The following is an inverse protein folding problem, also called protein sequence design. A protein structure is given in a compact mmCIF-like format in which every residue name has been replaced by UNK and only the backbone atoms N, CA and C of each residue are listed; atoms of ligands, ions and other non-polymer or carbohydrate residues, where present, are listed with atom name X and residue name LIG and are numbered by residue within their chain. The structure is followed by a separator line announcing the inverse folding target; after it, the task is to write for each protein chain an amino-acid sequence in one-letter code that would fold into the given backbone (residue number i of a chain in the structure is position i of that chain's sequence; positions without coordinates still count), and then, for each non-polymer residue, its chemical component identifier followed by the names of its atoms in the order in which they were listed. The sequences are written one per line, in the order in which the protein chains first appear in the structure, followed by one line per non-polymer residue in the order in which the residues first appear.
data_IF_176504290226
#
_entry.id   IF_176504290226
#
_cell.length_a   1.000
_cell.length_b   1.000
_cell.length_c   1.000
_cell.angle_alpha   90.00
_cell.angle_beta   90.00
_cell.angle_gamma   90.00
#
_symmetry.space_group_name_H-M   'P 1'
#
loop_
_entity.id
_entity.type
_entity.pdbx_description
1 polymer ?
#
# COMPACT_ATOMS: atom_id res chain seq x y z
N UNK A 1 -27.31 -21.22 -6.49
CA UNK A 1 -25.93 -20.51 -5.87
C UNK A 1 -25.56 -20.44 -4.16
N UNK A 2 -24.62 -21.06 -3.53
CA UNK A 2 -24.59 -20.47 -2.56
C UNK A 2 -24.19 -19.41 -1.71
N UNK A 3 -24.79 -18.61 -0.40
CA UNK A 3 -24.79 -17.27 -0.15
C UNK A 3 -22.88 -16.85 0.24
N UNK A 4 -22.54 -15.88 -0.48
CA UNK A 4 -21.41 -15.42 -0.44
C UNK A 4 -22.05 -13.97 0.54
N UNK A 5 -20.84 -13.33 1.13
CA UNK A 5 -20.50 -11.76 1.71
C UNK A 5 -19.30 -11.12 1.27
N UNK A 6 -18.88 -10.25 0.90
CA UNK A 6 -17.76 -9.27 1.06
C UNK A 6 -18.22 -8.03 1.45
N UNK A 7 -16.99 -7.00 2.90
CA UNK A 7 -17.10 -6.05 3.43
C UNK A 7 -15.45 -5.76 2.89
N UNK A 8 -15.64 -4.36 2.36
CA UNK A 8 -14.25 -3.49 1.45
C UNK A 8 -14.61 -2.36 2.85
N UNK A 9 -12.94 -2.15 3.42
CA UNK A 9 -12.99 -0.20 3.65
C UNK A 9 -11.60 0.08 3.30
N UNK A 10 -11.72 1.41 3.08
CA UNK A 10 -10.19 2.57 2.44
C UNK A 10 -9.98 2.96 4.03
N UNK A 11 -10.01 2.97 5.07
CA UNK A 11 -9.88 3.55 6.18
C UNK A 11 -10.54 4.08 7.20
N UNK A 12 -10.31 4.52 8.63
CA UNK A 12 -10.99 4.97 9.70
C UNK A 12 -10.52 6.36 10.06
N UNK A 13 -11.35 7.33 11.13
CA UNK A 13 -10.90 8.18 11.42
C UNK A 13 -10.83 8.83 10.83
N UNK A 14 -11.24 9.34 9.58
CA UNK A 14 -11.68 10.12 8.82
C UNK A 14 -12.22 11.83 9.18
N UNK A 15 -11.73 12.98 8.80
CA UNK A 15 -12.06 14.21 9.32
C UNK A 15 -13.60 14.49 8.97
N UNK A 16 -14.07 14.66 10.05
CA UNK A 16 -16.30 15.03 9.67
C UNK A 16 -15.94 16.19 8.63
N UNK A 17 -14.94 16.94 8.58
CA UNK A 17 -15.40 18.08 7.69
C UNK A 17 -14.46 17.81 6.36
N UNK A 18 -14.11 16.22 5.55
CA UNK A 18 -13.31 16.18 4.68
C UNK A 18 -14.14 16.55 3.30
N UNK A 19 -13.37 17.63 2.54
CA UNK A 19 -14.22 17.94 1.72
C UNK A 19 -15.55 16.78 1.03
N UNK A 20 -16.46 17.29 0.51
CA UNK A 20 -17.35 16.41 -0.75
C UNK A 20 -16.70 15.75 -1.23
N UNK A 21 -16.16 16.20 -2.02
CA UNK A 21 -15.67 15.58 -3.48
C UNK A 21 -14.50 14.38 -3.12
N UNK A 22 -13.73 14.93 -2.03
CA UNK A 22 -12.94 13.94 -1.78
C UNK A 22 -13.99 12.84 -0.73
N UNK A 23 -14.87 12.44 -0.34
CA UNK A 23 -15.81 11.82 0.33
C UNK A 23 -16.15 11.09 -0.91
N UNK A 24 -17.00 11.81 -1.82
CA UNK A 24 -17.28 10.80 -3.36
C UNK A 24 -16.05 10.51 -4.12
N UNK A 25 -15.04 10.84 -4.36
CA UNK A 25 -13.80 10.10 -4.92
C UNK A 25 -13.43 8.63 -4.23
N UNK A 26 -13.54 8.95 -2.98
CA UNK A 26 -12.97 7.33 -2.04
C UNK A 26 -14.49 6.29 -2.38
N UNK A 27 -15.95 7.10 -1.96
CA UNK A 27 -16.94 6.07 -2.65
C UNK A 27 -17.23 5.52 -3.80
N UNK A 28 -16.67 6.49 -4.45
CA UNK A 28 -16.54 5.88 -6.01
C UNK A 28 -15.24 4.53 -6.24
N UNK A 29 -13.88 4.36 -5.64
CA UNK A 29 -13.26 3.75 -5.48
C UNK A 29 -13.31 2.67 -4.53
N UNK A 30 -13.94 2.80 -3.34
CA UNK A 30 -14.50 1.72 -3.05
C UNK A 30 -15.37 0.66 -3.25
N UNK A 31 -16.28 1.62 -4.35
CA UNK A 31 -17.87 0.61 -5.05
C UNK A 31 -16.93 0.14 -6.01
N UNK A 32 -16.38 0.44 -6.89
CA UNK A 32 -15.30 -0.45 -8.06
C UNK A 32 -14.78 -1.40 -7.59
N UNK A 33 -14.06 -1.16 -6.00
CA UNK A 33 -13.17 -2.15 -5.44
C UNK A 33 -14.66 -3.21 -5.24
N UNK A 34 -15.79 -2.79 -4.71
CA UNK A 34 -17.05 -3.98 -3.88
C UNK A 34 -17.39 -4.47 -5.23
N UNK A 35 -17.40 -4.16 -6.57
CA UNK A 35 -17.89 -4.15 -7.94
C UNK A 35 -17.17 -5.41 -8.51
N UNK A 36 -15.81 -5.00 -8.13
CA UNK A 36 -14.45 -5.70 -8.52
C UNK A 36 -14.70 -7.70 -7.75
N UNK A 37 -14.68 -7.14 -6.33
CA UNK A 37 -14.95 -8.57 -5.49
C UNK A 37 -16.34 -9.26 -5.65
N UNK A 38 -17.60 -8.28 -6.09
CA UNK A 38 -18.58 -9.16 -6.29
C UNK A 38 -18.85 -10.01 -7.75
N UNK A 39 -18.16 -9.39 -8.92
CA UNK A 39 -17.98 -10.08 -9.77
C UNK A 39 -17.28 -11.39 -9.58
N UNK A 40 -16.04 -11.01 -8.74
CA UNK A 40 -15.38 -12.65 -8.37
C UNK A 40 -15.85 -13.87 -7.71
N UNK A 41 -16.66 -13.26 -6.67
CA UNK A 41 -17.88 -13.87 -5.96
C UNK A 41 -18.27 -14.68 -6.59
N UNK A 42 -19.49 -13.77 -7.44
CA UNK A 42 -20.22 -14.48 -8.91
C UNK A 42 -19.64 -15.57 -9.87
N UNK A 43 -18.55 -15.59 -9.93
CA UNK A 43 -17.76 -16.18 -10.72
C UNK A 43 -17.24 -17.92 -9.95
N UNK A 44 -17.51 -17.35 -8.81
CA UNK A 44 -17.13 -18.91 -7.89
C UNK A 44 -15.75 -18.83 -7.54
N UNK A 45 -15.06 -17.89 -7.63
CA UNK A 45 -13.71 -17.26 -7.09
C UNK A 45 -13.65 -17.55 -5.76
N UNK A 46 -12.53 -18.52 -5.32
CA UNK A 46 -12.86 -18.40 -3.62
C UNK A 46 -12.38 -17.63 -2.88
N UNK A 47 -12.60 -17.66 -2.18
CA UNK A 47 -12.70 -15.74 -0.98
C UNK A 47 -11.07 -15.38 -0.81
N UNK A 48 -9.91 -16.40 -0.93
CA UNK A 48 -8.72 -16.01 -0.67
C UNK A 48 -8.22 -15.15 -1.77
N UNK A 49 -8.86 -15.70 -3.18
CA UNK A 49 -8.38 -14.77 -4.14
C UNK A 49 -9.08 -13.73 -4.41
N UNK A 50 -10.32 -13.67 -3.96
CA UNK A 50 -11.27 -12.27 -4.05
C UNK A 50 -10.97 -11.40 -2.86
N UNK A 51 -10.47 -11.36 -1.84
CA UNK A 51 -9.80 -10.20 -0.87
C UNK A 51 -8.09 -9.72 -1.53
N UNK A 52 -7.60 -10.75 -2.11
CA UNK A 52 -6.23 -10.18 -2.76
C UNK A 52 -6.64 -9.21 -4.10
N UNK A 53 -7.21 -9.65 -4.73
CA UNK A 53 -7.83 -9.04 -5.99
C UNK A 53 -8.48 -7.40 -6.04
N UNK A 54 -9.12 -7.61 -4.64
CA UNK A 54 -9.48 -6.27 -3.99
C UNK A 54 -8.34 -5.72 -3.26
N UNK A 55 -8.06 -6.33 -2.34
CA UNK A 55 -6.81 -5.42 -1.59
C UNK A 55 -5.63 -4.26 -2.94
N UNK A 56 -5.35 -5.59 -4.02
CA UNK A 56 -4.62 -4.93 -4.80
C UNK A 56 -5.18 -3.69 -5.56
N UNK A 57 -6.29 -3.56 -5.83
CA UNK A 57 -6.83 -2.82 -6.75
C UNK A 57 -6.81 -1.68 -5.81
N UNK A 58 -7.05 -1.72 -4.58
CA UNK A 58 -7.17 -0.29 -3.48
C UNK A 58 -5.89 -0.15 -3.53
N UNK A 59 -4.83 -0.78 -3.43
CA UNK A 59 -3.00 -0.48 -3.68
C UNK A 59 -2.46 0.15 -4.82
N UNK A 60 -3.51 0.21 -6.22
CA UNK A 60 -2.81 0.73 -7.25
C UNK A 60 -3.57 1.95 -7.32
N UNK A 61 -4.58 2.17 -6.48
CA UNK A 61 -4.79 3.70 -6.98
C UNK A 61 -4.06 4.56 -5.60
N UNK A 62 -3.90 5.97 -5.64
CA UNK A 62 -3.12 6.61 -4.95
C UNK A 62 -4.13 7.04 -3.56
N UNK A 63 -5.46 7.12 -3.76
CA UNK A 63 -6.51 7.86 -3.17
C UNK A 63 -6.27 7.54 -1.57
N UNK A 64 -5.75 6.05 -0.93
CA UNK A 64 -5.48 5.95 0.25
C UNK A 64 -4.31 5.25 0.61
N UNK A 65 -4.19 5.31 1.64
CA UNK A 65 -2.94 5.07 2.33
C UNK A 65 -2.31 3.33 1.98
N UNK A 66 -2.24 3.32 0.70
CA UNK A 66 -1.53 1.92 0.87
C UNK A 66 -0.71 1.50 -0.53
N UNK A 67 0.03 0.90 -0.89
CA UNK A 67 0.53 0.93 -2.06
C UNK A 67 1.16 1.90 -2.46
N UNK A 68 0.54 2.59 -3.66
CA UNK A 68 0.97 3.83 -4.89
C UNK A 68 0.41 4.89 -3.40
N UNK A 69 -0.39 4.81 -2.88
CA UNK A 69 -0.63 6.28 -1.87
C UNK A 69 -0.22 6.27 -0.28
N UNK A 70 1.01 5.45 -0.54
CA UNK A 70 1.19 5.54 0.80
C UNK A 70 2.17 6.77 1.34
N UNK A 71 1.51 6.46 2.84
CA UNK A 71 2.42 7.76 3.58
C UNK A 71 3.45 8.10 3.76
N UNK A 72 4.21 8.81 4.18
CA UNK A 72 5.98 8.61 4.42
C UNK A 72 6.62 8.72 5.65
N UNK A 73 7.60 8.08 5.65
CA UNK A 73 8.51 7.57 6.93
C UNK A 73 8.93 9.36 7.30
N UNK A 74 9.36 9.46 8.65
CA UNK A 74 10.33 10.49 8.76
C UNK A 74 11.52 11.02 7.93
N UNK A 75 12.04 10.19 7.46
CA UNK A 75 12.90 10.17 5.99
C UNK A 75 12.26 10.56 4.50
N UNK A 76 11.50 10.45 4.17
CA UNK A 76 10.36 11.33 3.38
C UNK A 76 10.23 9.70 2.32
N UNK A 77 10.60 8.47 2.76
CA UNK A 77 10.43 7.38 2.36
C UNK A 77 9.19 6.58 2.19
N UNK A 78 8.64 5.43 1.54
CA UNK A 78 7.71 4.92 1.77
C UNK A 78 8.13 3.23 1.95
N UNK A 79 7.64 3.34 3.34
CA UNK A 79 7.43 1.83 3.97
C UNK A 79 6.35 1.13 3.96
N UNK A 80 5.85 0.39 3.18
CA UNK A 80 4.66 -0.80 3.11
C UNK A 80 4.90 -1.93 4.25
N UNK A 81 3.55 -2.39 4.81
CA UNK A 81 3.08 -3.65 5.21
C UNK A 81 2.00 -4.51 4.63
N UNK A 82 1.71 -5.52 5.15
CA UNK A 82 0.75 -6.56 4.31
C UNK A 82 0.00 -7.79 4.98
N UNK A 83 -1.18 -7.85 4.82
CA UNK A 83 -1.30 -9.55 5.33
C UNK A 83 -2.42 -10.23 5.15
N UNK A 84 -2.19 -11.35 4.36
CA UNK A 84 -3.71 -12.08 4.24
C UNK A 84 -3.23 -13.68 4.49
N UNK A 85 -4.64 -13.62 5.20
CA UNK A 85 -4.98 -15.17 5.80
C UNK A 85 -6.58 -15.87 4.68
N UNK A 86 -5.97 -17.06 4.88
CA UNK A 86 -7.16 -17.82 4.10
C UNK A 86 -7.68 -19.13 5.67
N UNK A 87 -8.53 -18.57 6.01
CA UNK A 87 -9.70 -19.50 6.59
C UNK A 87 -9.78 -21.15 7.10
N UNK A 88 -9.73 -21.68 6.57
CA UNK A 88 -9.85 -22.91 6.02
C UNK A 88 -8.75 -23.46 6.32
N UNK A 89 -7.43 -23.20 6.23
CA UNK A 89 -6.42 -23.89 6.97
C UNK A 89 -5.55 -23.60 7.33
N UNK A 90 -6.03 -22.33 8.00
CA UNK A 90 -5.14 -20.57 8.46
C UNK A 90 -3.74 -20.61 8.21
N UNK A 91 -3.60 -21.13 6.91
CA UNK A 91 -2.56 -20.28 6.30
C UNK A 91 -2.78 -18.69 6.00
N UNK A 92 -1.46 -18.25 5.82
CA UNK A 92 -1.61 -17.05 6.02
C UNK A 92 0.09 -16.46 5.32
N UNK A 93 0.21 -15.46 4.98
CA UNK A 93 1.39 -14.70 4.75
C UNK A 93 1.28 -13.08 5.26
N UNK A 94 2.69 -12.67 5.02
CA UNK A 94 2.85 -11.36 5.95
C UNK A 94 3.94 -10.70 5.09
N UNK A 95 3.83 -9.46 5.07
CA UNK A 95 5.26 -8.78 4.51
C UNK A 95 5.32 -7.23 5.17
N UNK A 96 6.28 -6.96 5.60
CA UNK A 96 6.74 -5.56 6.03
C UNK A 96 7.90 -4.86 5.73
N UNK A 97 8.10 -3.37 5.89
CA UNK A 97 9.14 -2.60 5.63
C UNK A 97 9.65 -2.93 4.01
N UNK A 98 8.34 -3.13 2.73
CA UNK A 98 8.61 -2.98 1.73
C UNK A 98 8.81 -1.54 1.53
N UNK A 99 9.53 -1.38 0.54
CA UNK A 99 10.03 0.32 -0.30
C UNK A 99 9.90 0.31 -1.80
N UNK A 100 9.93 -0.94 -2.30
CA UNK A 100 9.87 -1.04 -4.06
C UNK A 100 8.96 -1.90 -4.32
N UNK A 101 7.85 -2.76 -3.88
CA UNK A 101 6.73 -3.81 -4.20
C UNK A 101 5.96 -3.45 -4.47
N UNK A 102 5.60 -2.64 -5.51
CA UNK A 102 3.90 -2.40 -6.24
C UNK A 102 2.96 -2.45 -5.36
N UNK A 103 2.33 -4.12 -5.05
CA UNK A 103 1.72 -4.25 -4.45
C UNK A 103 1.71 -5.55 -3.37
N UNK A 104 2.39 -4.71 -2.22
CA UNK A 104 2.65 -5.73 -0.86
C UNK A 104 1.53 -7.01 -0.67
N UNK A 105 0.09 -6.79 -1.06
CA UNK A 105 -0.90 -8.00 -0.49
C UNK A 105 -0.28 -9.03 -1.32
N UNK A 106 -0.07 -8.99 -2.75
CA UNK A 106 0.40 -10.13 -3.50
C UNK A 106 1.56 -10.92 -2.98
N UNK A 107 2.31 -9.52 -2.96
CA UNK A 107 4.01 -10.81 -2.26
C UNK A 107 3.35 -11.33 -0.67
N UNK A 108 2.43 -10.38 0.12
CA UNK A 108 2.01 -11.86 1.09
C UNK A 108 1.16 -12.98 0.93
N UNK A 109 0.37 -12.85 -0.21
CA UNK A 109 0.38 -14.23 -0.42
C UNK A 109 1.26 -15.03 -1.43
N UNK A 110 2.18 -14.86 -1.80
CA UNK A 110 3.50 -15.51 -2.90
C UNK A 110 4.29 -15.76 -1.19
N UNK A 111 4.41 -14.60 -0.12
CA UNK A 111 4.85 -15.40 1.11
C UNK A 111 4.27 -16.82 1.63
N UNK A 112 2.93 -16.81 1.79
CA UNK A 112 1.93 -18.03 2.26
C UNK A 112 2.12 -19.25 1.19
N UNK A 113 2.49 -19.32 -0.03
CA UNK A 113 2.25 -19.78 -1.19
C UNK A 113 3.65 -20.57 -1.37
N UNK A 114 4.77 -19.65 -1.25
CA UNK A 114 5.51 -20.30 -2.13
C UNK A 114 7.17 -20.07 -0.98
N UNK A 115 6.69 -20.46 -0.01
CA UNK A 115 7.65 -20.34 1.60
C UNK A 115 7.36 -21.34 2.30
N UNK A 116 7.83 -21.72 3.17
CA UNK A 116 7.80 -22.60 4.08
C UNK A 116 7.15 -21.62 5.29
N UNK A 117 7.73 -19.96 5.28
CA UNK A 117 7.41 -19.03 6.51
C UNK A 117 6.12 -17.93 5.73
N UNK A 118 5.48 -17.77 7.55
CA UNK A 118 4.54 -17.01 7.15
C UNK A 118 4.36 -15.29 7.43
N UNK A 119 5.94 -14.88 7.58
CA UNK A 119 6.15 -13.63 7.23
C UNK A 119 7.74 -13.29 7.07
N UNK A 120 7.52 -12.58 6.21
CA UNK A 120 9.14 -11.96 5.65
C UNK A 120 9.11 -10.39 5.77
N UNK A 121 9.89 -9.86 6.18
CA UNK A 121 10.39 -8.15 6.87
C UNK A 121 11.45 -8.04 6.29
N UNK A 122 11.20 -6.32 5.77
CA UNK A 122 12.94 -5.54 5.34
C UNK A 122 13.16 -6.22 3.62
N UNK A 123 14.46 -6.01 4.14
CA UNK A 123 15.95 -7.05 2.90
C UNK A 123 15.50 -7.89 2.92
N UNK A 124 14.83 -8.64 3.35
CA UNK A 124 14.85 -10.45 3.38
C UNK A 124 12.89 -10.54 2.39
N UNK A 125 11.95 -9.63 2.53
CA UNK A 125 10.59 -9.51 1.90
C UNK A 125 11.27 -9.16 0.64
N UNK A 126 12.21 -8.06 0.28
CA UNK A 126 12.46 -7.38 -0.80
C UNK A 126 13.27 -8.48 -1.73
N UNK A 127 14.19 -8.91 -1.10
CA UNK A 127 15.05 -10.44 -1.82
C UNK A 127 13.95 -11.40 -1.96
N UNK A 128 13.33 -12.04 -1.27
CA UNK A 128 12.20 -12.91 -1.79
C UNK A 128 11.20 -13.02 -3.18
N UNK A 129 11.18 -11.11 -3.03
CA UNK A 129 10.21 -10.26 -4.20
C UNK A 129 10.93 -10.90 -5.41
N UNK A 130 12.37 -10.36 -5.65
CA UNK A 130 13.22 -10.10 -6.37
C UNK A 130 13.27 -11.82 -7.23
N UNK A 131 13.48 -12.92 -5.71
CA UNK A 131 13.57 -14.13 -6.45
C UNK A 131 11.88 -14.64 -7.22
N UNK A 132 10.56 -14.57 -6.86
CA UNK A 132 9.76 -14.72 -7.18
C UNK A 132 9.41 -13.90 -9.31
N UNK A 133 10.40 -12.96 -9.18
CA UNK A 133 10.17 -11.96 -10.54
C UNK A 133 10.93 -12.94 -11.43
N UNK A 134 12.36 -13.29 -10.84
CA UNK A 134 13.48 -14.23 -11.58
C UNK A 134 12.61 -15.47 -12.08
N UNK A 135 12.06 -16.37 -11.67
CA UNK A 135 10.97 -17.49 -11.70
C UNK A 135 10.66 -17.29 -12.51
N UNK A 136 9.86 -16.60 -12.70
CA UNK A 136 9.03 -16.30 -13.87
C UNK A 136 9.54 -15.90 -15.55
N UNK A 137 10.41 -15.03 -15.19
CA UNK A 137 11.62 -15.11 -16.22
C UNK A 137 11.63 -16.16 -17.04
N UNK A 138 12.11 -16.70 -16.33
CA UNK A 138 13.28 -18.01 -16.87
C UNK A 138 11.87 -19.37 -17.63
N UNK A 139 10.73 -19.27 -17.26
CA UNK A 139 10.23 -20.13 -17.40
C UNK A 139 9.13 -19.55 -18.58
N UNK A 140 9.49 -19.96 -20.34
CA UNK A 140 8.55 -19.34 -21.23
C UNK A 140 7.24 -19.81 -21.61
N UNK A 141 6.05 -18.94 -20.72
CA UNK A 141 4.85 -18.76 -20.91
C UNK A 141 4.19 -17.62 -20.35
N UNK A 142 4.13 -16.80 -21.82
CA UNK A 142 3.33 -15.80 -21.39
C UNK A 142 1.99 -16.10 -21.34
N UNK A 143 1.40 -16.18 -20.23
CA UNK A 143 -0.14 -15.38 -19.93
C UNK A 143 -0.43 -15.44 -18.53
N UNK A 144 -1.01 -14.08 -17.72
CA UNK A 144 -1.95 -14.30 -16.67
C UNK A 144 -1.34 -14.14 -15.54
N UNK A 145 -1.00 -13.10 -14.72
CA UNK A 145 -1.43 -12.90 -13.18
C UNK A 145 0.11 -12.90 -12.74
N UNK A 146 0.79 -11.76 -12.39
CA UNK A 146 1.10 -11.36 -11.16
C UNK A 146 2.32 -9.78 -11.37
N UNK A 147 1.62 -9.26 -11.90
CA UNK A 147 2.63 -7.88 -12.60
C UNK A 147 3.31 -7.04 -11.33
N UNK A 148 4.16 -7.82 -10.39
CA UNK A 148 4.76 -7.77 -9.28
C UNK A 148 6.09 -6.53 -10.14
N UNK A 149 5.82 -5.39 -9.94
CA UNK A 149 6.18 -4.28 -11.04
C UNK A 149 7.38 -3.66 -9.54
N UNK A 150 8.31 -3.59 -9.61
CA UNK A 150 9.37 -3.00 -8.65
C UNK A 150 9.70 -1.36 -8.94
N UNK A 151 9.61 -0.51 -7.70
CA UNK A 151 9.62 0.77 -7.83
C UNK A 151 11.05 0.87 -7.46
N UNK A 152 11.96 1.69 -8.41
CA UNK A 152 13.41 1.97 -8.26
C UNK A 152 13.56 3.41 -6.74
N UNK A 153 14.39 2.58 -6.00
CA UNK A 153 14.78 2.93 -4.47
C UNK A 153 14.80 4.45 -4.78
N UNK A 154 15.22 4.72 -5.86
CA UNK A 154 15.94 6.27 -5.99
C UNK A 154 14.75 7.16 -6.38
N UNK A 155 13.57 6.86 -6.83
CA UNK A 155 12.38 7.77 -7.44
C UNK A 155 11.42 8.15 -6.16
N UNK A 156 11.55 7.59 -4.94
CA UNK A 156 11.21 7.88 -3.61
C UNK A 156 11.86 8.83 -2.60
N UNK A 157 12.76 9.70 -3.39
CA UNK A 157 12.99 11.37 -2.88
C UNK A 157 12.51 12.02 -3.29
N UNK A 158 11.47 12.95 -3.01
CA UNK A 158 11.31 14.39 -3.56
C UNK A 158 11.90 15.24 -3.69
N UNK A 159 12.35 15.95 -4.67
CA UNK A 159 12.81 17.22 -4.71
C UNK A 159 12.55 18.14 -2.96
N UNK A 160 13.97 18.54 -2.86
CA UNK A 160 13.73 19.46 -1.76
C UNK A 160 12.63 20.95 -1.95
N UNK A 161 11.83 21.35 -0.79
CA UNK A 161 11.44 22.61 -1.03
C UNK A 161 12.12 23.89 -1.23
N UNK A 162 12.81 24.11 -2.59
CA UNK A 162 13.06 25.21 -2.30
C UNK A 162 12.65 26.37 -1.58
N UNK A 163 13.44 26.49 -0.35
CA UNK A 163 13.42 27.62 0.83
C UNK A 163 13.78 28.48 -0.22
N UNK A 164 13.06 29.35 -0.79
CA UNK A 164 13.34 30.80 -1.29
C UNK A 164 13.63 31.85 -0.60
N UNK A 165 14.24 31.71 -0.14
CA UNK A 165 15.39 32.95 1.14
C UNK A 165 15.58 33.99 -0.28
N UNK A 166 15.10 34.77 -0.26
CA UNK A 166 15.44 36.08 -0.79
C UNK A 166 16.64 36.35 -0.22
N UNK A 167 18.04 36.45 -0.99
CA UNK A 167 18.79 37.67 -0.85
C UNK A 167 20.02 37.69 -2.01
N UNK A 168 19.44 38.29 -2.99
CA UNK A 168 20.63 38.92 -3.90
C UNK A 168 22.01 38.47 -4.31
N UNK A 169 22.22 38.23 -5.39
CA UNK A 169 23.92 39.09 -5.71
C UNK A 169 24.92 38.28 -6.16
N UNK A 170 25.25 37.48 -6.97
CA UNK A 170 26.77 37.63 -7.54
C UNK A 170 27.45 36.31 -8.78
N UNK A 171 26.91 36.91 -9.87
CA UNK A 171 27.97 36.65 -11.01
C UNK A 171 27.72 35.12 -11.93
N UNK A 172 28.23 35.10 -13.03
CA UNK A 172 28.55 34.24 -14.43
C UNK A 172 30.10 33.69 -14.13
N UNK A 173 29.92 32.27 -14.53
CA UNK A 173 30.88 31.21 -14.66
C UNK A 173 30.47 30.28 -15.98
N UNK A 174 31.11 30.02 -17.34
CA UNK A 174 31.03 29.46 -18.42
C UNK A 174 31.34 27.90 -18.64
N UNK A 175 30.53 27.42 -19.57
CA UNK A 175 30.62 25.74 -19.53
C UNK A 175 32.02 25.30 -19.69
N UNK A 176 31.82 23.83 -19.96
CA UNK A 176 32.84 22.81 -20.54
C UNK A 176 32.32 21.73 -20.79
N UNK A 177 32.55 21.09 -22.16
CA UNK A 177 31.85 19.83 -22.64
C UNK A 177 33.01 18.85 -22.88
N UNK A 178 32.80 17.93 -22.60
CA UNK A 178 33.85 16.71 -22.43
C UNK A 178 33.23 15.78 -22.83
N UNK A 179 34.02 15.21 -23.94
CA UNK A 179 33.69 14.07 -24.83
C UNK A 179 33.63 12.92 -24.47
N UNK A 180 32.79 11.86 -24.72
CA UNK A 180 32.90 10.34 -25.77
C UNK A 180 32.96 9.39 -24.73
N UNK A 181 32.07 8.36 -24.47
CA UNK A 181 32.09 6.77 -24.53
C UNK A 181 30.88 6.39 -25.09
N UNK A 182 31.08 5.10 -25.82
CA UNK A 182 30.55 4.60 -27.22
C UNK A 182 29.42 3.64 -26.20
N UNK A 183 27.95 4.01 -27.25
CA UNK A 183 27.34 3.25 -27.08
C UNK A 183 27.06 2.04 -27.76
N UNK A 184 27.03 1.07 -26.91
CA UNK A 184 26.13 0.01 -27.61
C UNK A 184 25.00 -0.50 -27.70
N UNK A 185 24.25 -1.10 -29.18
CA UNK A 185 22.90 -1.10 -29.53
C UNK A 185 22.37 -2.82 -28.86
N UNK A 186 21.74 -2.65 -27.53
CA UNK A 186 21.56 -4.01 -26.91
C UNK A 186 20.53 -4.04 -25.85
N UNK A 187 20.03 -2.55 -25.69
CA UNK A 187 19.60 -3.06 -24.49
C UNK A 187 17.93 -1.57 -24.38
N UNK A 188 16.85 -2.28 -25.26
CA UNK A 188 15.80 -1.25 -24.97
C UNK A 188 14.82 -1.58 -23.80
N UNK A 189 15.65 -0.88 -22.74
CA UNK A 189 14.68 -0.76 -21.39
C UNK A 189 14.07 0.33 -21.71
N UNK A 190 12.79 0.15 -21.88
CA UNK A 190 11.95 0.89 -22.15
C UNK A 190 11.66 1.59 -20.58
N UNK A 191 12.37 2.52 -20.01
CA UNK A 191 12.04 3.31 -19.02
C UNK A 191 10.89 4.02 -19.17
N UNK A 192 9.72 3.40 -18.77
CA UNK A 192 8.21 4.24 -18.64
C UNK A 192 8.62 4.88 -17.47
N UNK A 193 8.75 6.09 -17.15
CA UNK A 193 8.65 7.13 -16.35
C UNK A 193 7.26 7.24 -15.62
N UNK A 194 7.11 6.86 -15.05
CA UNK A 194 5.95 6.92 -14.05
C UNK A 194 5.72 8.58 -13.35
N UNK A 195 5.21 9.52 -13.21
CA UNK A 195 5.40 10.88 -13.38
C UNK A 195 4.26 10.65 -11.56
N UNK A 196 5.03 10.57 -10.75
CA UNK A 196 4.49 10.48 -9.37
C UNK A 196 4.34 11.38 -8.52
N UNK A 197 3.93 12.61 -9.02
CA UNK A 197 3.53 13.36 -8.58
C UNK A 197 2.15 13.83 -7.70
N UNK A 198 1.57 13.56 -6.63
CA UNK A 198 0.80 13.95 -5.66
C UNK A 198 0.55 15.54 -6.43
N UNK A 199 -0.71 16.13 -7.02
CA UNK A 199 -1.13 17.06 -7.16
C UNK A 199 -1.03 17.37 -6.01
N UNK A 200 0.13 18.62 -6.22
CA UNK A 200 -0.03 19.77 -4.51
C UNK A 200 -0.90 20.65 -4.90
N UNK A 201 -1.69 20.91 -6.24
CA UNK A 201 -2.57 21.65 -6.41
C UNK A 201 -4.27 21.18 -6.32
N UNK A 202 -3.77 21.81 -4.51
CA UNK A 202 -4.93 22.39 -3.64
C UNK A 202 -4.68 22.74 -1.90
N UNK A 203 -2.96 22.64 -1.71
CA UNK A 203 -2.59 23.63 -0.60
C UNK A 203 -3.46 24.88 -0.68
N UNK A 204 -4.23 24.88 -0.17
CA UNK A 204 -4.82 26.86 0.01
C UNK A 204 -4.45 26.68 1.66
N UNK A 205 -3.50 26.87 2.28
CA UNK A 205 -3.05 27.33 3.56
C UNK A 205 -3.73 28.68 3.50
N UNK A 206 -4.63 28.05 4.39
CA UNK A 206 -5.44 29.15 4.63
C UNK A 206 -6.14 28.68 5.95
N UNK A 207 -5.82 29.54 7.38
CA UNK A 207 -6.23 29.74 8.32
C UNK A 207 -5.95 28.43 9.38
N UNK A 208 -4.67 28.20 10.49
CA UNK A 208 -5.00 27.85 11.41
C UNK A 208 -6.35 28.77 12.46
N UNK A 209 -7.91 27.55 12.51
CA UNK A 209 -8.16 28.40 14.16
C UNK A 209 -9.74 26.99 14.09
N UNK A 210 -9.30 26.61 15.20
CA UNK A 210 -9.60 25.72 16.37
C UNK A 210 -11.24 24.89 15.87
N UNK A 211 -10.71 23.47 16.35
CA UNK A 211 -11.52 23.11 17.25
C UNK A 211 -10.72 22.01 17.70
N UNK A 212 -10.96 21.53 19.16
CA UNK A 212 -10.31 20.80 20.17
C UNK A 212 -10.29 19.36 19.85
N UNK A 213 -8.80 18.52 18.99
CA UNK A 213 -9.51 17.14 19.21
C UNK A 213 -8.16 16.99 19.92
N UNK A 214 -8.48 16.37 20.94
CA UNK A 214 -7.41 16.34 22.54
C UNK A 214 -6.08 15.18 22.30
N UNK A 215 -6.89 14.19 21.44
CA UNK A 215 -5.65 13.12 20.57
C UNK A 215 -4.60 13.46 19.56
N UNK A 216 -3.67 13.58 19.88
CA UNK A 216 -2.38 13.56 19.64
C UNK A 216 -1.38 12.60 19.89
N UNK A 217 -1.13 12.10 17.96
CA UNK A 217 0.13 11.32 18.09
C UNK A 217 1.40 12.01 18.13
N UNK A 218 2.51 11.55 18.53
CA UNK A 218 3.95 12.12 18.22
C UNK A 218 3.85 13.88 18.18
N UNK A 219 2.87 14.49 18.68
CA UNK A 219 2.51 15.40 19.20
C UNK A 219 2.22 16.65 17.90
N UNK A 220 1.69 15.70 16.76
CA UNK A 220 0.98 16.06 15.82
C UNK A 220 -0.97 15.81 15.73
N UNK A 221 -1.46 16.75 15.33
CA UNK A 221 -3.08 16.06 15.52
C UNK A 221 -3.56 14.98 14.93
N UNK A 222 -4.53 13.99 15.49
CA UNK A 222 -4.73 12.65 14.22
C UNK A 222 -5.50 13.48 12.96
N UNK A 223 -5.89 14.63 12.87
CA UNK A 223 -6.52 14.69 11.22
C UNK A 223 -5.26 15.01 10.33
N UNK A 224 -4.31 15.26 10.87
CA UNK A 224 -2.77 15.21 10.10
C UNK A 224 -2.07 13.61 9.74
N UNK A 225 -2.57 12.62 10.25
CA UNK A 225 -2.36 11.42 10.46
C UNK A 225 -3.60 10.37 8.96
N UNK A 226 -4.80 11.39 8.83
CA UNK A 226 -5.71 10.32 8.01
C UNK A 226 -5.33 9.09 7.40
N UNK A 227 -5.61 8.04 8.46
CA UNK A 227 -5.01 6.88 8.19
C UNK A 227 -5.86 5.96 7.05
N UNK A 228 -5.60 5.86 6.24
CA UNK A 228 -6.58 5.27 4.95
C UNK A 228 -5.43 3.41 4.59
N UNK A 229 -5.60 2.97 5.77
CA UNK A 229 -5.67 1.43 6.02
C UNK A 229 -6.15 1.01 5.17
N UNK A 230 -6.16 0.15 4.06
CA UNK A 230 -7.18 -0.71 3.14
C UNK A 230 -7.37 -2.32 3.54
N UNK A 231 -8.40 -2.80 3.29
CA UNK A 231 -8.67 -4.18 3.63
C UNK A 231 -10.34 -4.42 3.07
N UNK A 232 -10.11 -5.96 3.25
CA UNK A 232 -11.37 -6.68 2.52
C UNK A 232 -11.18 -8.17 3.38
N UNK A 233 -12.22 -8.49 3.51
CA UNK A 233 -12.55 -9.80 3.97
C UNK A 233 -14.16 -10.07 2.97
N UNK A 234 -13.56 -11.81 2.62
CA UNK A 234 -14.70 -12.78 2.01
C UNK A 234 -15.25 -13.76 2.28
N UNK A 235 -16.52 -14.20 2.13
CA UNK A 235 -16.93 -15.42 2.45
C UNK A 235 -17.34 -16.09 1.10
N UNK A 236 -16.48 -16.96 0.54
CA UNK A 236 -17.05 -17.62 -0.85
C UNK A 236 -18.38 -18.47 -0.86
N UNK A 237 -19.09 -18.83 -1.85
CA UNK A 237 -20.27 -19.98 -1.62
C UNK A 237 -19.87 -21.09 -1.49
N UNK A 238 -19.00 -21.20 -0.87
CA UNK A 238 -18.37 -23.10 0.06
C UNK A 238 -19.00 -22.83 1.26
N UNK A 239 -18.38 -21.29 2.06
CA UNK A 239 -18.24 -20.89 3.49
C UNK A 239 -16.88 -20.49 3.78
N UNK A 240 -15.94 -20.84 2.84
CA UNK A 240 -14.43 -20.62 3.10
C UNK A 240 -14.48 -19.22 3.32
N UNK A 241 -13.62 -18.36 4.67
CA UNK A 241 -13.46 -16.84 4.68
C UNK A 241 -12.02 -17.14 4.64
N UNK A 242 -11.67 -15.76 3.55
CA UNK A 242 -10.47 -15.20 4.21
C UNK A 242 -10.64 -13.05 4.17
N UNK A 243 -9.30 -12.90 4.66
CA UNK A 243 -8.96 -11.40 5.29
C UNK A 243 -7.63 -11.19 4.96
N UNK A 244 -7.82 -9.88 4.17
CA UNK A 244 -6.61 -8.99 3.85
C UNK A 244 -6.53 -7.66 3.86
N UNK A 245 -5.48 -6.96 4.45
CA UNK A 245 -4.78 -5.51 5.32
C UNK A 245 -4.00 -5.38 4.30
N UNK A 246 -4.17 -4.07 3.72
CA UNK A 246 -2.55 -3.35 3.73
C UNK A 246 -2.58 -1.90 3.76
N UNK A 247 -0.79 -1.45 4.25
CA UNK A 247 -1.38 0.22 4.54
C UNK A 247 0.03 0.52 4.20
N UNK A 248 0.53 1.65 4.00
CA UNK A 248 2.00 2.72 4.07
C UNK A 248 2.57 3.05 5.67
N UNK A 249 1.14 2.47 6.63
CA UNK A 249 1.67 2.95 8.37
C UNK A 249 1.39 4.37 8.20
N UNK A 250 2.10 4.98 9.22
CA UNK A 250 1.52 6.26 9.97
C UNK A 250 2.24 7.06 9.06
N UNK A 251 1.96 8.71 8.64
CA UNK A 251 2.64 9.83 8.76
C UNK A 251 3.75 10.15 9.17
N UNK A 252 4.82 9.99 8.87
CA UNK A 252 6.07 10.84 9.84
C UNK A 252 6.69 9.65 10.93
N UNK A 253 6.16 8.30 10.52
CA UNK A 253 7.09 7.50 11.39
C UNK A 253 8.55 6.76 10.85
N UNK A 254 8.48 6.61 12.44
CA UNK A 254 10.07 6.37 12.26
C UNK A 254 10.21 4.57 11.67
N UNK A 255 11.12 4.82 10.63
CA UNK A 255 12.04 3.97 9.78
C UNK A 255 11.53 2.49 10.66
N UNK A 256 11.07 1.77 9.85
CA UNK A 256 10.85 0.69 10.65
C UNK A 256 9.84 0.10 11.42
N UNK A 257 9.22 1.06 11.62
CA UNK A 257 7.88 1.03 12.91
C UNK A 257 6.91 0.33 11.85
N UNK A 258 6.57 -1.20 12.52
CA UNK A 258 5.69 -1.88 11.81
C UNK A 258 4.37 -1.67 12.77
N UNK A 259 3.00 -1.38 12.05
CA UNK A 259 1.54 -1.39 12.84
C UNK A 259 0.97 -2.91 12.90
N UNK A 260 -0.09 -2.55 13.00
CA UNK A 260 -0.76 -4.37 13.26
C UNK A 260 -1.42 -4.88 11.97
N UNK A 261 -1.58 -4.17 10.72
CA UNK A 261 -1.97 -4.47 9.41
C UNK A 261 -1.20 -6.12 9.16
N UNK A 262 0.46 -5.93 9.16
CA UNK A 262 1.31 -7.24 8.70
C UNK A 262 0.63 -8.32 10.04
N UNK A 263 0.25 -7.65 11.09
CA UNK A 263 0.28 -9.00 12.39
C UNK A 263 -1.10 -9.60 12.23
N UNK A 264 -0.70 -11.17 11.95
CA UNK A 264 -1.73 -11.84 11.95
C UNK A 264 -2.35 -12.15 13.20
N UNK A 265 -3.99 -11.15 13.64
CA UNK A 265 -4.57 -12.01 15.08
C UNK A 265 -4.59 -10.15 15.37
N UNK A 266 -3.54 -9.10 14.99
CA UNK A 266 -4.75 -8.05 15.19
C UNK A 266 -5.26 -7.19 13.95
N UNK A 267 -4.06 -7.04 12.89
CA UNK A 267 -4.51 -6.25 11.66
C UNK A 267 -5.37 -6.89 10.56
N UNK A 268 -4.98 -8.40 10.75
CA UNK A 268 -5.82 -9.60 9.73
C UNK A 268 -5.86 -10.84 10.99
N UNK A 269 -7.24 -11.50 10.41
CA UNK A 269 -7.29 -12.59 11.15
C UNK A 269 -8.26 -13.51 9.84
N UNK A 270 -8.07 -14.58 10.11
CA UNK A 270 -9.59 -15.62 9.27
C UNK A 270 -9.25 -16.74 10.32
N UNK A 271 -10.74 -17.17 10.14
CA UNK A 271 -11.12 -18.39 10.68
C UNK A 271 -12.90 -19.04 9.55
N UNK A 272 -12.39 -20.53 10.21
CA UNK A 272 -13.75 -21.30 9.85
C UNK A 272 -15.04 -20.30 10.08
N UNK A 273 -14.78 -19.35 11.50
CA UNK A 273 -16.30 -18.28 11.61
C UNK A 273 -16.38 -17.04 11.05
N UNK A 274 -14.90 -16.81 10.73
CA UNK A 274 -15.43 -15.26 10.33
C UNK A 274 -13.65 -14.80 9.36
N UNK A 275 -13.87 -13.55 8.64
CA UNK A 275 -12.62 -13.06 8.44
C UNK A 275 -12.85 -11.54 9.14
N UNK A 276 -11.63 -11.03 9.64
CA UNK A 276 -11.31 -9.54 10.68
C UNK A 276 -10.52 -8.72 9.50
N UNK A 277 -10.65 -7.58 8.81
CA UNK A 277 -9.45 -6.73 8.68
C UNK A 277 -9.81 -5.39 9.71
N UNK A 278 -8.51 -4.77 9.89
CA UNK A 278 -8.65 -3.81 11.26
C UNK A 278 -8.24 -2.27 10.29
N UNK A 279 -8.52 -0.84 10.72
CA UNK A 279 -8.10 0.08 10.38
C UNK A 279 -7.41 0.93 11.64
N UNK A 280 -6.83 1.83 11.87
CA UNK A 280 -7.28 2.74 13.07
C UNK A 280 -5.74 2.95 13.28
N UNK A 281 -5.57 2.94 15.08
CA UNK A 281 -3.86 3.31 16.21
C UNK A 281 -3.88 1.55 15.92
N UNK A 282 -2.70 1.77 14.84
CA UNK A 282 -2.24 0.64 15.10
C UNK A 282 -1.29 -0.21 16.00
N UNK A 283 -0.84 0.64 17.27
CA UNK A 283 -0.63 0.20 18.61
C UNK A 283 -1.37 -0.15 19.68
N UNK A 284 -2.23 0.81 19.63
CA UNK A 284 -3.82 0.34 20.44
C UNK A 284 -4.21 -1.05 19.50
N UNK A 285 -4.26 -1.28 18.34
CA UNK A 285 -4.78 -2.32 17.56
C UNK A 285 -4.12 -3.83 18.44
N UNK A 286 -2.96 -3.54 18.54
CA UNK A 286 -1.64 -4.69 18.71
C UNK A 286 -2.07 -4.71 19.92
N UNK A 287 -2.05 -3.66 20.66
CA UNK A 287 -2.40 -4.15 22.31
C UNK A 287 -3.68 -5.08 22.94
N UNK A 288 -4.77 -4.87 21.92
CA UNK A 288 -5.88 -4.99 22.25
C UNK A 288 -6.83 -4.80 23.42
N UNK A 289 -6.80 -3.98 23.79
CA UNK A 289 -7.50 -3.30 24.80
C UNK A 289 -9.04 -3.64 25.41
#
# INVERSE_FOLDING_TARGET
MGRWAIAVHGGAGVDPNLPQQRQEEAKQLLTRCLNLGISALRSNLPAIDVVELVVRELESDPLFNSGRGSALTEKGTVEMEASIMDGTKRRCGAVSGLTTVKNPISLARLVMEKSPHSYLAFSGAEEFARQQVYTYTSSLSILSRLTLFFVPSRACTWPEPEQKLLHVQGKRGDAEVGKGNQFNPGTLILTLLFDYRVPLETCSAGAAAAMDSTLKMNGLPISVYAPETVGCVAVDSEGRCAAATSTGGLMNKMTGRIGDSPLIGAGTYACDLCGISCTGEGEAIIRGP
#
